data_IF_219116193639
#
_entry.id   IF_219116193639
#
_cell.length_a   1.000
_cell.length_b   1.000
_cell.length_c   1.000
_cell.angle_alpha   90.00
_cell.angle_beta   90.00
_cell.angle_gamma   90.00
#
_symmetry.space_group_name_H-M   'P 1'
#
loop_
_entity.id
_entity.type
_entity.pdbx_description
1 polymer ?
#
# COMPACT_ATOMS: atom_id res chain seq x y z
N UNK A 1 -2.63 -12.54 -11.76
CA UNK A 1 -1.56 -11.64 -11.57
C UNK A 1 -0.07 -11.53 -11.81
N UNK A 2 0.46 -10.74 -12.11
CA UNK A 2 2.19 -10.58 -12.21
C UNK A 2 2.51 -9.36 -11.41
N UNK A 3 4.08 -9.50 -11.47
CA UNK A 3 4.99 -8.51 -11.21
C UNK A 3 5.17 -7.42 -12.19
N UNK A 4 4.94 -6.60 -12.58
CA UNK A 4 4.83 -5.95 -13.35
C UNK A 4 6.42 -5.23 -13.79
N UNK A 5 7.29 -4.43 -13.44
CA UNK A 5 8.42 -4.33 -13.78
C UNK A 5 10.18 -4.81 -12.34
N UNK A 6 11.14 -4.71 -12.47
CA UNK A 6 12.15 -4.64 -11.80
C UNK A 6 12.23 -6.05 -11.75
N UNK A 7 13.12 -6.41 -10.74
CA UNK A 7 14.25 -7.24 -10.44
C UNK A 7 13.50 -9.07 -10.55
N UNK A 8 12.36 -9.06 -10.64
CA UNK A 8 10.74 -10.05 -10.10
C UNK A 8 9.58 -9.50 -11.43
N UNK A 9 10.44 -8.73 -12.50
CA UNK A 9 9.03 -8.93 -14.16
C UNK A 9 9.27 -9.78 -14.36
N UNK A 10 7.45 -9.98 -14.47
CA UNK A 10 6.75 -11.46 -15.10
C UNK A 10 6.49 -12.55 -13.79
N UNK A 11 6.94 -11.88 -13.12
CA UNK A 11 7.19 -13.29 -11.74
C UNK A 11 5.58 -13.35 -11.30
N UNK A 12 4.56 -14.42 -11.73
CA UNK A 12 3.62 -14.59 -11.14
C UNK A 12 2.87 -14.54 -9.82
N UNK A 13 1.86 -14.29 -9.32
CA UNK A 13 1.36 -13.69 -8.30
C UNK A 13 0.10 -14.83 -8.18
N UNK A 14 0.26 -15.57 -6.87
CA UNK A 14 -1.02 -16.88 -7.04
C UNK A 14 -2.35 -15.53 -5.62
N UNK A 15 -3.32 -16.05 -6.40
CA UNK A 15 -4.57 -15.22 -6.07
C UNK A 15 -5.21 -16.01 -4.73
N UNK A 16 -6.74 -15.49 -4.36
CA UNK A 16 -7.54 -16.43 -3.95
C UNK A 16 -8.44 -16.97 -4.48
N UNK A 17 -8.82 -18.00 -3.96
CA UNK A 17 -9.58 -18.88 -4.90
C UNK A 17 -10.99 -18.29 -4.52
N UNK A 18 -11.22 -17.54 -3.26
CA UNK A 18 -12.23 -17.29 -2.66
C UNK A 18 -12.84 -15.17 -3.69
N UNK A 19 -14.02 -14.55 -3.11
CA UNK A 19 -14.00 -13.36 -3.60
C UNK A 19 -14.04 -13.14 -2.37
N UNK A 20 -13.29 -12.94 -1.48
CA UNK A 20 -13.69 -11.96 0.00
C UNK A 20 -12.38 -11.01 -0.21
N UNK A 21 -11.30 -11.21 -1.12
CA UNK A 21 -10.27 -10.38 -1.05
C UNK A 21 -9.89 -9.90 -2.78
N UNK A 22 -9.92 -8.48 -3.05
CA UNK A 22 -9.77 -8.44 -4.42
C UNK A 22 -8.27 -7.54 -5.02
N UNK A 23 -7.73 -8.50 -5.41
CA UNK A 23 -6.19 -7.95 -5.58
C UNK A 23 -6.00 -6.71 -6.23
N UNK A 24 -5.51 -6.00 -6.05
CA UNK A 24 -4.95 -5.01 -6.60
C UNK A 24 -4.15 -5.20 -7.97
N UNK A 25 -5.44 -5.17 -9.04
CA UNK A 25 -5.16 -5.56 -10.43
C UNK A 25 -4.25 -4.85 -11.24
N UNK A 26 -3.32 -5.64 -12.50
CA UNK A 26 -1.91 -5.10 -13.49
C UNK A 26 -2.83 -3.50 -13.63
N UNK A 27 -3.76 -3.52 -14.19
CA UNK A 27 -4.68 -2.20 -15.11
C UNK A 27 -4.57 -0.81 -13.53
N UNK A 28 -4.65 -1.25 -12.42
CA UNK A 28 -4.89 -0.50 -11.41
C UNK A 28 -3.24 0.03 -11.15
N UNK A 29 -2.45 -1.28 -10.93
CA UNK A 29 -1.14 -0.86 -10.51
C UNK A 29 -0.23 -0.32 -11.19
N UNK A 30 0.11 -0.31 -12.47
CA UNK A 30 0.53 0.26 -13.61
C UNK A 30 0.57 1.46 -13.36
N UNK A 31 -0.51 2.48 -13.33
CA UNK A 31 -0.77 3.67 -12.86
C UNK A 31 -0.18 3.92 -11.88
N UNK A 32 -0.47 3.52 -10.90
CA UNK A 32 -0.01 3.71 -9.74
C UNK A 32 1.39 4.15 -9.95
N UNK A 33 2.38 2.89 -10.16
CA UNK A 33 4.07 3.24 -10.56
C UNK A 33 3.77 4.50 -11.25
N UNK A 34 3.74 4.40 -12.48
CA UNK A 34 3.89 5.41 -13.45
C UNK A 34 3.67 7.39 -12.50
N UNK A 35 2.68 7.09 -11.62
CA UNK A 35 2.25 8.47 -11.21
C UNK A 35 3.39 8.75 -9.97
N UNK A 36 4.14 7.67 -9.33
CA UNK A 36 5.22 7.62 -8.47
C UNK A 36 6.44 7.68 -9.15
N UNK A 37 6.93 7.31 -10.21
CA UNK A 37 8.03 7.47 -10.76
C UNK A 37 8.14 8.84 -11.78
N UNK A 38 6.92 9.46 -12.05
CA UNK A 38 7.07 10.83 -13.07
C UNK A 38 6.23 11.74 -12.78
N UNK A 39 5.86 11.70 -11.39
CA UNK A 39 5.61 13.43 -11.07
C UNK A 39 6.41 14.11 -10.67
N UNK A 40 5.49 15.19 -10.89
CA UNK A 40 6.33 16.40 -10.33
C UNK A 40 5.92 17.05 -9.23
N UNK A 41 4.94 16.77 -8.54
CA UNK A 41 3.98 16.81 -7.52
C UNK A 41 4.75 16.43 -6.18
N UNK A 42 5.53 15.37 -6.16
CA UNK A 42 6.29 14.97 -5.17
C UNK A 42 7.76 14.08 -5.66
N UNK A 43 8.66 14.08 -4.43
CA UNK A 43 9.85 13.36 -5.30
C UNK A 43 9.81 12.12 -4.16
N UNK A 44 9.56 10.96 -4.63
CA UNK A 44 9.55 9.85 -4.52
C UNK A 44 10.78 9.01 -4.90
N UNK A 45 11.89 8.40 -4.29
CA UNK A 45 12.95 8.09 -5.23
C UNK A 45 12.51 6.33 -4.29
N UNK A 46 11.41 5.68 -5.53
CA UNK A 46 11.04 4.30 -4.42
C UNK A 46 12.13 3.11 -4.02
N UNK A 47 13.71 3.49 -5.11
CA UNK A 47 14.65 2.84 -4.31
C UNK A 47 15.08 3.21 -3.39
N UNK A 48 15.30 2.58 -2.65
CA UNK A 48 15.79 2.87 -0.80
C UNK A 48 14.78 3.30 0.33
N UNK A 49 13.24 3.08 -0.76
CA UNK A 49 11.91 3.62 -0.11
C UNK A 49 12.07 2.19 1.16
N UNK A 50 11.24 2.90 2.30
CA UNK A 50 10.54 1.85 3.12
C UNK A 50 9.07 2.05 3.03
N UNK A 51 8.45 1.01 3.00
CA UNK A 51 7.11 0.93 2.76
C UNK A 51 6.27 0.27 3.52
N UNK A 52 4.41 0.73 3.38
CA UNK A 52 3.88 0.14 4.17
C UNK A 52 2.98 0.09 3.65
N UNK A 53 2.65 -1.57 3.46
CA UNK A 53 1.46 -1.93 2.92
C UNK A 53 0.09 -2.47 3.98
N UNK A 54 -0.82 -1.49 4.34
CA UNK A 54 -2.35 -1.70 4.48
C UNK A 54 -3.05 -2.26 3.75
N UNK A 55 -3.83 -3.48 4.48
CA UNK A 55 -4.84 -4.38 4.03
C UNK A 55 -4.12 -5.06 2.67
N UNK A 56 -2.53 -5.32 2.49
CA UNK A 56 -1.78 -5.63 1.66
C UNK A 56 -2.63 -6.97 1.15
N UNK A 57 -3.52 -7.52 1.38
CA UNK A 57 -3.88 -8.94 0.56
C UNK A 57 -2.99 -9.99 0.11
N UNK A 58 -3.38 -10.29 -1.42
CA UNK A 58 -2.04 -11.57 -1.55
C UNK A 58 -0.53 -10.22 -1.88
N UNK A 59 -0.16 -9.25 -1.24
CA UNK A 59 0.99 -8.52 -0.98
C UNK A 59 1.24 -7.90 -2.85
N UNK A 60 0.31 -7.49 -3.78
CA UNK A 60 0.76 -6.86 -5.18
C UNK A 60 1.19 -5.93 -4.55
N UNK A 61 0.92 -4.91 -4.27
CA UNK A 61 2.07 -3.87 -4.24
C UNK A 61 2.89 -3.55 -3.73
N UNK A 62 3.18 -4.19 -2.23
CA UNK A 62 4.33 -4.34 -1.70
C UNK A 62 5.28 -5.17 -2.22
N UNK A 63 5.41 -6.12 -2.92
CA UNK A 63 5.84 -7.30 -4.06
C UNK A 63 6.49 -6.03 -5.14
N UNK A 64 5.73 -5.43 -5.53
CA UNK A 64 5.93 -4.83 -6.89
C UNK A 64 7.13 -3.74 -6.19
N UNK A 65 6.93 -3.01 -4.99
CA UNK A 65 7.69 -2.45 -4.95
C UNK A 65 9.10 -2.65 -4.19
N UNK A 66 9.08 -4.00 -4.04
CA UNK A 66 10.74 -4.76 -4.03
C UNK A 66 11.19 -5.77 -4.76
N UNK A 67 10.25 -5.15 -5.91
CA UNK A 67 10.71 -5.94 -7.46
C UNK A 67 11.43 -4.42 -7.89
N UNK A 68 11.25 -3.30 -7.67
CA UNK A 68 11.55 -2.36 -8.16
C UNK A 68 12.32 -1.29 -7.22
N UNK A 69 13.20 -2.07 -5.87
CA UNK A 69 14.42 -2.01 -5.57
C UNK A 69 14.02 -0.80 -3.76
N UNK A 70 13.17 -0.99 -3.75
CA UNK A 70 12.28 -0.63 -2.23
C UNK A 70 13.36 -1.53 -1.33
N UNK A 71 13.47 -0.34 -0.05
CA UNK A 71 14.54 -0.85 0.99
C UNK A 71 13.93 -2.01 2.01
N UNK A 72 12.79 -1.51 2.40
CA UNK A 72 12.04 -2.73 2.62
C UNK A 72 9.97 -2.53 2.81
N UNK A 73 9.45 -3.46 2.91
CA UNK A 73 8.01 -3.41 3.01
C UNK A 73 7.53 -4.75 3.94
N UNK A 74 6.80 -3.13 4.96
CA UNK A 74 6.02 -3.90 5.81
C UNK A 74 4.45 -4.32 5.63
N UNK A 75 4.01 -5.50 5.46
CA UNK A 75 2.92 -6.37 4.93
C UNK A 75 1.73 -5.86 6.37
N UNK A 76 0.74 -5.51 6.14
CA UNK A 76 -0.17 -5.89 7.80
C UNK A 76 -1.34 -6.47 7.09
N UNK A 77 -2.00 -7.81 7.32
CA UNK A 77 -3.20 -8.15 7.00
C UNK A 77 -3.45 -9.09 8.10
N UNK A 78 -4.96 -9.26 7.82
CA UNK A 78 -6.05 -9.77 9.31
C UNK A 78 -6.50 -10.80 8.49
N UNK A 79 -6.15 -11.10 7.25
CA UNK A 79 -7.51 -11.83 6.80
C UNK A 79 -6.84 -13.67 6.47
N UNK A 80 -6.98 -14.49 7.34
CA UNK A 80 -6.50 -15.81 7.39
C UNK A 80 -6.59 -16.67 6.40
N UNK A 81 -7.49 -16.39 4.92
CA UNK A 81 -7.68 -17.05 4.40
C UNK A 81 -6.60 -16.41 3.08
N UNK A 82 -5.94 -15.67 2.97
CA UNK A 82 -5.24 -14.52 2.13
C UNK A 82 -3.67 -14.84 2.78
N UNK A 83 -3.35 -14.94 3.97
CA UNK A 83 -2.15 -14.77 4.65
C UNK A 83 -1.27 -16.00 4.31
N UNK A 84 -1.39 -17.46 4.05
CA UNK A 84 -0.77 -18.23 3.18
C UNK A 84 -0.11 -18.32 1.80
N UNK A 85 -1.57 -17.47 1.02
CA UNK A 85 -1.53 -16.50 -0.10
C UNK A 85 -0.23 -15.63 -0.20
N UNK A 86 -0.11 -14.79 1.02
CA UNK A 86 0.53 -13.66 1.40
C UNK A 86 2.24 -13.99 0.94
N UNK A 87 2.42 -15.00 2.22
CA UNK A 87 3.46 -15.88 1.99
C UNK A 87 3.93 -16.78 1.43
N UNK A 88 3.34 -17.25 0.49
CA UNK A 88 3.24 -17.89 -0.72
C UNK A 88 4.27 -17.17 -1.83
N UNK A 89 3.21 -15.80 -2.05
CA UNK A 89 4.14 -14.93 -2.48
C UNK A 89 4.93 -14.59 -2.47
N UNK A 90 5.58 -14.00 -1.19
CA UNK A 90 6.86 -13.49 -0.85
C UNK A 90 8.26 -14.89 -0.66
N UNK A 91 7.47 -15.90 -1.01
CA UNK A 91 8.79 -16.77 -1.18
C UNK A 91 9.32 -16.72 -2.42
N UNK A 92 8.75 -16.20 -3.35
CA UNK A 92 9.76 -15.16 -5.04
C UNK A 92 10.65 -14.86 -4.24
N UNK A 93 10.48 -13.67 -3.43
CA UNK A 93 11.84 -12.57 -2.90
C UNK A 93 13.10 -13.47 -2.58
N UNK A 94 14.22 -12.87 -3.06
CA UNK A 94 15.45 -13.23 -2.52
C UNK A 94 15.52 -12.84 -1.37
N UNK A 95 16.75 -14.19 -0.79
CA UNK A 95 16.84 -14.07 0.54
C UNK A 95 17.22 -12.30 1.44
N UNK A 96 18.11 -11.12 0.54
CA UNK A 96 18.44 -10.42 0.92
C UNK A 96 17.10 -9.11 0.69
N UNK A 97 16.24 -9.66 0.11
CA UNK A 97 14.61 -8.34 0.36
C UNK A 97 14.14 -8.75 1.67
N UNK A 98 14.14 -7.57 2.33
CA UNK A 98 14.01 -6.54 3.15
C UNK A 98 12.63 -6.86 3.85
N UNK A 99 11.82 -7.71 4.24
CA UNK A 99 10.38 -7.43 4.64
C UNK A 99 9.78 -7.92 5.99
N UNK A 100 8.47 -7.50 6.27
CA UNK A 100 7.92 -8.01 7.50
C UNK A 100 6.71 -8.41 7.37
N UNK A 101 5.64 -9.09 8.31
CA UNK A 101 4.61 -9.71 7.90
C UNK A 101 3.98 -8.75 9.48
N UNK A 102 2.66 -8.80 9.61
CA UNK A 102 2.14 -7.92 10.64
C UNK A 102 0.62 -8.68 10.69
N UNK A 103 0.41 -9.56 10.89
CA UNK A 103 -1.15 -10.33 10.64
C UNK A 103 -1.98 -10.28 11.33
N UNK A 104 -2.49 -8.63 11.70
CA UNK A 104 -3.62 -7.88 12.53
C UNK A 104 -4.23 -7.16 11.97
N UNK A 105 -5.20 -6.77 12.57
CA UNK A 105 -5.86 -6.02 11.83
C UNK A 105 -5.77 -4.47 12.29
N UNK A 106 -5.05 -3.74 11.13
CA UNK A 106 -4.69 -2.34 11.46
C UNK A 106 -5.72 -1.29 11.80
N UNK A 107 -7.23 -1.69 12.46
CA UNK A 107 -7.52 -1.08 12.80
C UNK A 107 -7.76 -0.65 14.49
N UNK A 108 -6.39 -1.76 14.93
CA UNK A 108 -6.10 -1.79 16.27
C UNK A 108 -5.24 -0.38 16.19
N UNK A 109 -5.68 0.36 17.04
CA UNK A 109 -4.09 1.76 16.70
C UNK A 109 -3.09 1.31 17.27
N UNK A 110 -2.96 0.15 18.74
CA UNK A 110 -1.54 -0.21 18.75
C UNK A 110 -0.40 -0.45 18.05
N UNK A 111 -1.19 -1.08 16.62
CA UNK A 111 -0.50 -1.57 15.69
C UNK A 111 0.64 -0.69 15.38
N UNK A 112 0.20 0.81 15.00
CA UNK A 112 0.80 1.70 14.56
C UNK A 112 1.89 2.57 15.47
N UNK A 113 1.64 2.78 17.04
CA UNK A 113 2.45 3.05 17.86
C UNK A 113 3.42 1.90 18.17
N UNK A 114 3.70 0.41 17.63
CA UNK A 114 4.65 0.01 18.01
C UNK A 114 5.52 -0.52 16.73
N UNK A 115 5.12 0.33 15.77
CA UNK A 115 6.14 0.54 14.34
C UNK A 115 7.57 1.63 14.64
N UNK A 116 8.44 1.63 14.90
CA UNK A 116 9.24 2.51 15.32
C UNK A 116 9.82 3.06 13.93
N UNK A 117 9.36 2.73 12.76
CA UNK A 117 10.01 3.40 11.67
C UNK A 117 8.69 4.22 10.85
N UNK A 118 9.69 5.41 9.75
CA UNK A 118 8.88 6.35 9.15
C UNK A 118 9.19 4.99 7.82
N UNK A 119 8.05 5.74 7.05
CA UNK A 119 8.07 5.78 5.36
C UNK A 119 7.49 6.43 4.50
N UNK A 120 8.25 6.17 3.42
CA UNK A 120 8.38 7.07 2.18
C UNK A 120 6.57 6.97 1.57
N UNK A 121 6.29 6.02 1.34
CA UNK A 121 4.83 5.25 0.87
C UNK A 121 4.37 4.50 1.93
N UNK A 122 2.97 4.85 2.13
CA UNK A 122 2.18 4.64 2.51
C UNK A 122 0.85 4.18 1.64
N UNK A 123 0.73 2.59 1.59
CA UNK A 123 -0.29 1.94 0.93
C UNK A 123 -1.37 1.49 1.65
N UNK A 124 -2.76 2.32 1.20
CA UNK A 124 -4.17 1.63 1.62
C UNK A 124 -5.24 1.12 0.67
N UNK A 125 -5.30 0.05 0.70
CA UNK A 125 -6.16 -0.61 -0.25
C UNK A 125 -7.69 -1.53 0.78
N UNK A 126 -8.31 -0.66 1.55
CA UNK A 126 -9.27 -1.08 2.31
C UNK A 126 -10.32 -1.57 1.72
N UNK A 127 -11.58 -2.37 2.37
CA UNK A 127 -12.42 -3.15 1.79
C UNK A 127 -13.26 -1.99 1.44
N UNK A 128 -14.16 -1.97 0.04
CA UNK A 128 -14.59 -0.78 0.13
C UNK A 128 -15.96 -0.31 0.86
N UNK A 129 -16.49 -1.16 2.15
CA UNK A 129 -17.61 -0.65 2.65
C UNK A 129 -16.64 -0.60 4.50
N UNK A 130 -15.63 -0.20 4.07
CA UNK A 130 -14.65 0.29 5.33
C UNK A 130 -14.57 1.70 5.59
N UNK A 131 -15.31 1.78 6.70
CA UNK A 131 -15.73 3.50 7.09
C UNK A 131 -14.71 3.83 7.88
N UNK A 132 -13.51 3.31 8.45
CA UNK A 132 -12.51 3.82 9.23
C UNK A 132 -11.61 4.59 8.44
N UNK A 133 -11.50 4.49 7.22
CA UNK A 133 -10.14 5.38 6.62
C UNK A 133 -9.83 6.86 7.43
N UNK A 134 -10.96 7.43 7.80
CA UNK A 134 -10.68 8.47 8.30
C UNK A 134 -9.98 8.65 9.90
N UNK A 135 -10.42 7.79 10.57
CA UNK A 135 -9.56 7.48 11.92
C UNK A 135 -8.09 6.85 11.46
N UNK A 136 -8.23 5.83 10.69
CA UNK A 136 -6.71 5.02 9.85
C UNK A 136 -5.95 6.47 9.90
N UNK A 137 -6.59 7.05 9.09
CA UNK A 137 -5.38 8.60 8.89
C UNK A 137 -5.25 9.24 9.64
N UNK A 138 -5.81 9.58 10.82
CA UNK A 138 -5.72 10.21 12.35
C UNK A 138 -4.81 9.52 12.73
N UNK A 139 -4.83 8.05 12.79
CA UNK A 139 -3.51 7.40 13.65
C UNK A 139 -2.32 7.22 13.20
N UNK A 140 -2.62 7.44 11.74
CA UNK A 140 -0.53 7.58 10.86
C UNK A 140 -0.30 8.99 11.06
N UNK A 141 -1.17 9.98 10.97
CA UNK A 141 -0.52 11.17 11.49
C UNK A 141 -0.36 11.41 12.91
N UNK A 142 -1.17 10.82 13.87
CA UNK A 142 -0.46 10.89 15.49
C UNK A 142 0.55 10.15 15.58
N UNK A 143 0.81 9.12 15.41
CA UNK A 143 2.36 7.98 15.16
C UNK A 143 3.15 8.73 14.56
N UNK A 144 3.13 9.46 13.80
CA UNK A 144 3.98 10.61 12.63
C UNK A 144 5.00 9.55 12.22
N UNK A 145 4.45 8.17 11.19
CA UNK A 145 5.05 6.96 10.30
C UNK A 145 5.18 7.70 9.40
N UNK A 146 4.50 9.03 8.84
CA UNK A 146 5.22 9.12 7.18
C UNK A 146 6.02 10.14 7.56
N UNK A 147 7.26 9.89 6.29
CA UNK A 147 8.22 10.73 6.40
C UNK A 147 7.85 12.23 6.06
N UNK A 148 8.59 12.98 6.18
CA UNK A 148 7.97 14.80 5.74
C UNK A 148 7.69 14.80 4.40
N UNK A 149 8.54 14.17 3.46
CA UNK A 149 7.84 14.19 2.14
C UNK A 149 6.78 13.22 1.42
N UNK A 150 6.97 12.09 2.37
CA UNK A 150 6.23 10.66 2.19
C UNK A 150 5.08 11.30 1.58
N UNK A 151 4.11 10.07 0.82
CA UNK A 151 2.83 10.14 0.47
C UNK A 151 2.39 8.52 1.18
N UNK A 152 0.67 9.01 1.02
CA UNK A 152 0.22 7.74 1.13
C UNK A 152 -0.78 7.66 -0.18
N UNK A 153 -1.15 6.44 -0.23
CA UNK A 153 -1.78 6.18 -1.43
C UNK A 153 -2.72 5.11 -1.38
N UNK A 154 -4.16 5.62 -1.80
CA UNK A 154 -5.17 5.22 -1.27
C UNK A 154 -5.61 4.63 -2.85
N UNK A 155 -6.44 3.52 -2.87
CA UNK A 155 -7.35 2.53 -3.72
C UNK A 155 -8.97 2.79 -2.77
N UNK A 156 -9.70 3.29 -3.62
CA UNK A 156 -11.15 3.08 -3.31
C UNK A 156 -12.04 3.07 -4.31
N UNK A 157 -13.58 2.06 -4.05
CA UNK A 157 -14.35 2.35 -5.23
C UNK A 157 -14.78 3.78 -5.43
N UNK A 158 -14.37 4.17 -6.67
CA UNK A 158 -14.57 5.52 -7.48
C UNK A 158 -16.17 6.04 -6.89
N UNK A 159 -17.33 5.33 -6.51
CA UNK A 159 -18.01 6.75 -5.85
C UNK A 159 -18.48 6.44 -4.84
N UNK A 160 -17.05 6.10 -3.45
CA UNK A 160 -17.06 6.43 -2.27
C UNK A 160 -16.34 8.11 -2.03
N UNK A 161 -17.07 8.36 -0.97
CA UNK A 161 -17.26 9.44 -0.67
C UNK A 161 -16.22 9.69 0.96
N UNK A 162 -15.13 9.35 0.32
CA UNK A 162 -14.42 9.40 1.97
C UNK A 162 -14.16 10.82 2.46
N UNK A 163 -14.27 10.90 3.78
CA UNK A 163 -14.09 12.30 4.71
C UNK A 163 -12.56 11.78 4.87
N UNK A 164 -11.44 13.11 4.86
CA UNK A 164 -10.56 13.16 4.80
C UNK A 164 -10.46 14.05 5.86
N UNK A 165 -9.57 13.66 7.22
CA UNK A 165 -8.88 14.49 8.03
C UNK A 165 -8.10 16.22 7.16
N UNK A 166 -8.16 17.23 8.39
CA UNK A 166 -7.72 18.94 7.73
C UNK A 166 -5.98 18.51 7.96
N UNK A 167 -5.30 17.23 8.01
CA UNK A 167 -4.24 17.28 8.20
C UNK A 167 -3.43 16.74 6.92
N UNK A 168 -4.42 16.44 5.86
CA UNK A 168 -3.92 16.16 4.80
C UNK A 168 -4.52 16.82 3.31
N UNK A 169 -3.21 16.95 2.40
CA UNK A 169 -3.75 17.29 1.30
C UNK A 169 -3.75 16.46 0.22
N UNK A 170 -5.02 16.47 -0.96
CA UNK A 170 -4.75 15.48 -1.78
C UNK A 170 -3.55 16.31 -2.62
N UNK A 171 -2.95 15.37 -3.12
CA UNK A 171 -1.55 15.60 -4.43
C UNK A 171 -2.40 15.31 -5.78
N UNK A 172 -2.99 14.39 -5.79
CA UNK A 172 -3.56 13.84 -7.04
C UNK A 172 -4.77 12.78 -6.59
N UNK A 173 -5.37 12.94 -7.62
CA UNK A 173 -6.49 12.01 -8.04
C UNK A 173 -7.03 11.12 -8.89
N UNK A 174 -6.97 10.24 -9.46
CA UNK A 174 -7.05 9.65 -10.34
C UNK A 174 -8.24 8.24 -10.92
N UNK A 175 -8.92 8.36 -11.97
CA UNK A 175 -10.07 7.39 -11.60
C UNK A 175 -10.05 6.25 -12.90
N UNK A 176 -9.72 5.00 -12.57
CA UNK A 176 -9.38 4.05 -13.89
C UNK A 176 -10.25 2.68 -13.46
N UNK A 177 -11.63 2.82 -14.77
CA UNK A 177 -12.80 1.91 -14.44
C UNK A 177 -13.81 2.05 -13.08
N UNK A 178 -13.75 1.09 -12.40
CA UNK A 178 -14.46 1.36 -11.10
C UNK A 178 -13.70 1.76 -9.92
N UNK A 179 -12.51 1.98 -10.34
CA UNK A 179 -10.99 2.13 -9.19
C UNK A 179 -11.30 3.86 -9.18
N UNK A 180 -10.36 4.50 -7.73
CA UNK A 180 -10.13 5.87 -7.40
C UNK A 180 -8.91 5.81 -6.53
N UNK A 181 -7.84 5.76 -7.10
CA UNK A 181 -6.37 6.37 -6.59
C UNK A 181 -6.43 7.92 -5.85
N UNK A 182 -6.34 7.47 -4.68
CA UNK A 182 -5.76 9.10 -4.19
C UNK A 182 -4.70 9.35 -3.45
N UNK A 183 -3.53 10.39 -4.10
CA UNK A 183 -2.40 10.66 -3.42
C UNK A 183 -2.58 11.41 -2.96
N UNK A 184 -1.99 11.62 -1.26
CA UNK A 184 -1.82 12.38 0.05
C UNK A 184 -1.00 12.89 0.60
N UNK A 185 -0.09 13.84 1.44
CA UNK A 185 1.06 14.28 1.78
C UNK A 185 0.08 14.87 2.85
N UNK A 186 0.77 15.08 4.16
CA UNK A 186 0.77 16.30 5.41
C UNK A 186 0.72 17.40 5.16
N UNK A 187 0.10 18.09 5.75
CA UNK A 187 -0.06 19.71 5.31
C UNK A 187 1.41 20.08 6.55
N UNK A 188 1.94 20.67 5.96
CA UNK A 188 3.26 21.12 6.88
C UNK A 188 2.76 22.39 7.48
#
# INVERSE_FOLDING_TARGET
MRVISGLLKGRKIFEPKDNETRPLKDLTKEPIFNIINHSNKFNINLENSNILDLFSGVGSFGIECLSRGAKSVIFVENYYGVIPILKKNLSILKSDQNYEIIEKDINNSQILLNIKKRFEIIFLDPPYKDKNLNKLLLNIYDCNILNENGIIIIHRHKNEKDILPKNYKIIEEKKYGISKIIFLTILN
#
